data_IF_549905100039
#
_entry.id   IF_549905100039
#
_cell.length_a   1.000
_cell.length_b   1.000
_cell.length_c   1.000
_cell.angle_alpha   90.00
_cell.angle_beta   90.00
_cell.angle_gamma   90.00
#
_symmetry.space_group_name_H-M   'P 1'
#
loop_
_entity.id
_entity.type
_entity.pdbx_description
1 polymer ?
#
# COMPACT_ATOMS: atom_id res chain seq x y z
N UNK A 1 -59.21 -8.72 -90.51
CA UNK A 1 -59.67 -7.89 -89.13
C UNK A 1 -60.00 -8.74 -88.45
N UNK A 2 -59.37 -9.12 -86.82
CA UNK A 2 -59.91 -10.22 -85.87
C UNK A 2 -58.30 -11.21 -85.55
N UNK A 3 -57.58 -10.49 -84.70
CA UNK A 3 -56.56 -11.10 -83.94
C UNK A 3 -57.16 -12.64 -82.92
N UNK A 4 -56.47 -13.28 -82.66
CA UNK A 4 -57.06 -14.25 -81.64
C UNK A 4 -55.25 -15.11 -81.15
N UNK A 5 -54.29 -14.08 -80.63
CA UNK A 5 -53.51 -14.51 -79.73
C UNK A 5 -53.85 -15.30 -78.17
N UNK A 6 -54.00 -16.71 -78.23
CA UNK A 6 -54.10 -17.22 -77.21
C UNK A 6 -53.09 -16.52 -75.84
N UNK A 7 -53.33 -16.10 -74.88
CA UNK A 7 -52.92 -15.23 -73.48
C UNK A 7 -51.91 -16.35 -72.95
N UNK A 8 -50.72 -15.89 -72.72
CA UNK A 8 -49.32 -16.75 -71.86
C UNK A 8 -50.74 -16.50 -70.89
N UNK A 9 -50.56 -17.51 -70.41
CA UNK A 9 -50.87 -17.60 -68.46
C UNK A 9 -49.46 -17.46 -67.87
N UNK A 10 -49.76 -16.15 -67.80
CA UNK A 10 -48.65 -15.93 -66.78
C UNK A 10 -49.24 -15.31 -65.77
N UNK A 11 -49.13 -16.03 -64.54
CA UNK A 11 -49.16 -16.44 -63.25
C UNK A 11 -48.65 -17.36 -62.41
N UNK A 12 -47.02 -16.82 -62.66
CA UNK A 12 -46.32 -18.00 -61.43
C UNK A 12 -46.68 -17.39 -60.13
N UNK A 13 -46.23 -18.49 -59.32
CA UNK A 13 -46.46 -18.31 -58.10
C UNK A 13 -45.71 -16.84 -57.47
N UNK A 14 -47.13 -15.86 -57.08
CA UNK A 14 -46.66 -14.81 -56.74
C UNK A 14 -46.47 -15.42 -55.19
N UNK A 15 -45.02 -15.38 -54.47
CA UNK A 15 -45.56 -15.16 -52.91
C UNK A 15 -45.16 -13.99 -52.65
N UNK A 16 -47.03 -13.92 -51.94
CA UNK A 16 -46.82 -12.37 -51.25
C UNK A 16 -46.19 -12.88 -50.27
N UNK A 17 -45.28 -11.85 -50.01
CA UNK A 17 -44.53 -11.63 -48.32
C UNK A 17 -45.68 -10.78 -47.83
N UNK A 18 -46.21 -11.66 -46.56
CA UNK A 18 -47.47 -11.54 -46.16
C UNK A 18 -46.99 -11.34 -44.27
N UNK A 19 -47.08 -9.97 -44.16
CA UNK A 19 -47.03 -9.20 -42.96
C UNK A 19 -45.71 -8.77 -42.30
N UNK A 20 -45.83 -8.14 -41.38
CA UNK A 20 -44.61 -7.79 -40.42
C UNK A 20 -44.33 -9.00 -40.14
N UNK A 21 -42.82 -8.96 -40.57
CA UNK A 21 -41.99 -10.38 -39.96
C UNK A 21 -42.30 -11.38 -38.44
N UNK A 22 -43.33 -11.82 -38.70
CA UNK A 22 -43.72 -12.64 -37.00
C UNK A 22 -43.07 -13.60 -37.57
N UNK A 23 -41.59 -13.98 -36.84
CA UNK A 23 -41.63 -16.00 -36.70
C UNK A 23 -42.58 -16.08 -36.18
N UNK A 24 -42.94 -17.58 -36.69
CA UNK A 24 -43.85 -18.37 -36.44
C UNK A 24 -43.87 -19.07 -34.77
N UNK A 25 -44.70 -18.98 -33.85
CA UNK A 25 -44.67 -19.69 -32.64
C UNK A 25 -43.97 -20.46 -32.54
N UNK A 26 -44.06 -21.56 -33.06
CA UNK A 26 -43.58 -23.33 -34.09
C UNK A 26 -42.32 -23.58 -34.10
N UNK A 27 -41.97 -22.36 -35.17
CA UNK A 27 -40.18 -22.04 -35.18
C UNK A 27 -39.72 -21.33 -34.19
N UNK A 28 -40.09 -20.72 -33.32
CA UNK A 28 -39.68 -19.91 -32.02
C UNK A 28 -39.98 -20.94 -31.03
N UNK A 29 -40.69 -22.05 -30.75
CA UNK A 29 -40.67 -23.13 -29.83
C UNK A 29 -39.67 -24.07 -30.51
N UNK A 30 -39.48 -24.37 -31.48
CA UNK A 30 -38.04 -25.38 -32.22
C UNK A 30 -36.73 -24.79 -32.00
N UNK A 31 -36.47 -23.18 -32.34
CA UNK A 31 -35.69 -22.88 -32.13
C UNK A 31 -35.54 -22.37 -30.45
N UNK A 32 -36.06 -22.78 -29.61
CA UNK A 32 -35.75 -22.67 -28.42
C UNK A 32 -35.46 -24.56 -27.29
N UNK A 33 -36.41 -24.77 -27.91
CA UNK A 33 -35.78 -26.59 -27.86
C UNK A 33 -34.93 -27.29 -28.26
N UNK A 34 -33.85 -26.35 -28.94
CA UNK A 34 -32.73 -26.97 -30.30
C UNK A 34 -31.13 -26.77 -29.07
N UNK A 35 -30.81 -27.77 -28.53
CA UNK A 35 -29.87 -27.61 -27.41
C UNK A 35 -28.08 -26.95 -28.10
N UNK A 36 -28.43 -26.94 -30.05
CA UNK A 36 -27.48 -26.69 -30.67
C UNK A 36 -27.30 -25.52 -30.75
N UNK A 37 -28.60 -24.94 -30.58
CA UNK A 37 -28.64 -23.24 -30.98
C UNK A 37 -28.02 -22.93 -29.37
N UNK A 38 -28.52 -22.93 -28.38
CA UNK A 38 -28.29 -23.02 -26.79
C UNK A 38 -26.87 -22.64 -26.60
N UNK A 39 -25.78 -23.96 -26.92
CA UNK A 39 -24.67 -24.17 -27.23
C UNK A 39 -23.76 -22.57 -27.92
N UNK A 40 -24.04 -22.28 -28.97
CA UNK A 40 -23.79 -21.44 -29.76
C UNK A 40 -24.17 -19.78 -29.49
N UNK A 41 -25.19 -19.91 -28.95
CA UNK A 41 -25.58 -18.45 -28.52
C UNK A 41 -24.80 -18.52 -26.85
N UNK A 42 -24.77 -19.14 -26.40
CA UNK A 42 -24.02 -18.97 -25.08
C UNK A 42 -22.73 -18.21 -25.67
N UNK A 43 -22.15 -18.90 -26.38
CA UNK A 43 -20.57 -18.82 -27.17
C UNK A 43 -20.18 -17.35 -27.63
N UNK A 44 -21.90 -17.05 -28.15
CA UNK A 44 -21.55 -15.53 -28.66
C UNK A 44 -21.44 -14.48 -27.12
N UNK A 45 -22.74 -14.87 -26.34
CA UNK A 45 -22.46 -14.23 -25.17
C UNK A 45 -21.25 -13.87 -24.54
N UNK A 46 -20.80 -15.52 -24.44
CA UNK A 46 -19.61 -15.37 -23.92
C UNK A 46 -18.69 -14.51 -24.47
N UNK A 47 -18.26 -14.46 -25.68
CA UNK A 47 -17.41 -13.57 -26.57
C UNK A 47 -17.78 -12.24 -26.69
N UNK A 48 -18.87 -11.86 -26.26
CA UNK A 48 -19.34 -10.41 -25.79
C UNK A 48 -19.07 -9.74 -24.75
N UNK A 49 -19.14 -10.51 -23.70
CA UNK A 49 -18.21 -10.16 -22.19
C UNK A 49 -16.96 -10.40 -22.27
N UNK A 50 -16.06 -11.31 -22.75
CA UNK A 50 -14.77 -10.84 -23.00
C UNK A 50 -14.30 -9.82 -23.67
N UNK A 51 -15.06 -9.45 -24.44
CA UNK A 51 -14.71 -8.05 -25.07
C UNK A 51 -15.14 -7.22 -24.53
N UNK A 52 -16.01 -6.90 -23.70
CA UNK A 52 -16.21 -5.82 -22.60
C UNK A 52 -15.45 -5.54 -21.45
N UNK A 53 -14.95 -7.16 -21.14
CA UNK A 53 -13.94 -6.91 -19.81
C UNK A 53 -12.76 -6.87 -20.23
N UNK A 54 -12.60 -7.15 -21.79
CA UNK A 54 -10.92 -6.69 -22.44
C UNK A 54 -11.08 -5.17 -22.79
N UNK A 55 -11.77 -4.21 -23.28
CA UNK A 55 -12.57 -2.97 -23.17
C UNK A 55 -12.15 -2.20 -21.92
N UNK A 56 -12.86 -2.69 -20.76
CA UNK A 56 -12.46 -2.27 -19.22
C UNK A 56 -11.72 -2.32 -19.01
N UNK A 57 -11.03 -3.67 -18.94
CA UNK A 57 -9.18 -3.92 -18.20
C UNK A 57 -8.00 -2.74 -19.52
N UNK A 58 -8.42 -2.75 -20.26
CA UNK A 58 -7.47 -1.36 -21.12
C UNK A 58 -8.04 -0.05 -20.59
N UNK A 59 -9.19 0.27 -20.48
CA UNK A 59 -9.84 1.36 -19.87
C UNK A 59 -8.86 1.80 -18.23
N UNK A 60 -8.94 0.73 -17.73
CA UNK A 60 -8.23 0.57 -16.28
C UNK A 60 -6.42 0.76 -16.04
N UNK A 61 -6.33 -0.15 -17.39
CA UNK A 61 -4.48 -0.06 -17.18
C UNK A 61 -4.12 1.28 -17.46
N UNK A 62 -4.65 2.08 -19.19
CA UNK A 62 -4.31 3.13 -19.14
C UNK A 62 -4.85 4.34 -17.73
N UNK A 63 -5.77 4.62 -17.01
CA UNK A 63 -5.77 5.35 -15.94
C UNK A 63 -4.42 5.02 -14.85
N UNK A 64 -4.27 3.56 -14.64
CA UNK A 64 -3.10 3.42 -13.99
C UNK A 64 -1.76 3.46 -14.69
N UNK A 65 -1.73 3.47 -16.03
CA UNK A 65 -0.71 4.20 -16.42
C UNK A 65 0.05 5.56 -16.12
N UNK A 66 -1.96 6.41 -16.55
CA UNK A 66 -1.60 7.55 -16.42
C UNK A 66 -1.46 7.97 -14.90
N UNK A 67 -1.88 7.34 -14.06
CA UNK A 67 -2.09 8.16 -12.60
C UNK A 67 -0.48 7.75 -12.20
N UNK A 68 0.49 6.50 -12.54
CA UNK A 68 1.89 6.64 -12.23
C UNK A 68 2.32 7.60 -12.53
N UNK A 69 2.13 7.31 -14.00
CA UNK A 69 3.15 8.59 -14.75
C UNK A 69 3.26 10.58 -13.90
N UNK A 70 1.98 10.78 -13.44
CA UNK A 70 1.65 11.67 -13.07
C UNK A 70 1.88 11.27 -11.11
N UNK A 71 1.92 10.31 -11.02
CA UNK A 71 3.02 10.16 -9.45
C UNK A 71 4.64 10.05 -9.95
N UNK A 72 4.98 9.75 -10.93
CA UNK A 72 6.34 9.67 -10.93
C UNK A 72 6.88 11.09 -11.57
N UNK A 73 6.01 12.06 -12.10
CA UNK A 73 5.94 13.64 -12.60
C UNK A 73 5.93 14.46 -11.12
N UNK A 74 4.75 13.98 -10.12
CA UNK A 74 5.08 14.18 -8.88
C UNK A 74 6.11 14.64 -7.99
N UNK A 75 6.67 13.34 -7.72
CA UNK A 75 8.40 12.14 -7.43
C UNK A 75 9.31 13.26 -8.24
N UNK A 76 9.19 13.61 -9.30
CA UNK A 76 10.49 14.06 -10.51
C UNK A 76 10.38 15.40 -9.70
N UNK A 77 9.23 16.32 -10.10
CA UNK A 77 9.26 17.51 -9.84
C UNK A 77 9.29 17.79 -7.78
N UNK A 78 8.84 17.22 -7.01
CA UNK A 78 9.50 17.08 -5.78
C UNK A 78 11.00 17.00 -5.09
N UNK A 79 11.37 16.07 -6.59
CA UNK A 79 12.70 15.58 -6.50
C UNK A 79 13.51 16.50 -6.70
N UNK A 80 12.76 17.49 -7.78
CA UNK A 80 13.54 18.90 -8.49
C UNK A 80 13.59 20.02 -7.51
N UNK A 81 12.71 20.11 -6.57
CA UNK A 81 12.09 20.89 -5.41
C UNK A 81 12.93 20.53 -4.81
N UNK A 82 13.66 19.45 -4.25
CA UNK A 82 14.45 18.47 -3.38
C UNK A 82 15.47 18.89 -3.82
N UNK A 83 15.74 19.09 -5.85
CA UNK A 83 17.44 19.46 -5.90
C UNK A 83 18.00 20.73 -5.57
N UNK A 84 16.71 21.53 -5.38
CA UNK A 84 17.36 23.26 -4.40
C UNK A 84 18.05 23.09 -3.24
N UNK A 85 17.53 21.60 -3.28
CA UNK A 85 18.82 21.48 -1.98
C UNK A 85 19.56 20.57 -3.00
N UNK A 86 20.71 21.35 -3.21
CA UNK A 86 22.08 20.14 -3.75
C UNK A 86 22.61 19.13 -3.46
N UNK A 87 22.35 18.32 -4.50
CA UNK A 87 22.29 16.53 -3.72
C UNK A 87 23.47 16.50 -2.85
N UNK A 88 22.49 15.68 -1.69
CA UNK A 88 22.58 15.47 -0.57
C UNK A 88 24.40 15.03 -0.54
N UNK A 89 25.50 15.89 -0.60
CA UNK A 89 27.04 15.53 -0.97
C UNK A 89 27.17 14.82 0.36
N UNK A 90 28.25 14.24 0.21
CA UNK A 90 29.28 13.63 1.51
C UNK A 90 29.01 14.61 2.67
N UNK A 91 29.56 16.12 2.03
CA UNK A 91 29.66 17.09 2.84
C UNK A 91 28.59 17.91 3.25
N UNK A 92 27.39 17.70 2.70
CA UNK A 92 26.13 18.10 3.47
C UNK A 92 25.83 17.17 4.39
N UNK A 93 25.49 16.18 4.46
CA UNK A 93 25.59 15.24 5.03
C UNK A 93 26.32 15.18 6.35
N UNK A 94 27.82 15.53 5.54
CA UNK A 94 28.81 15.37 7.05
C UNK A 94 28.52 16.29 8.04
N UNK A 95 28.05 18.03 7.19
CA UNK A 95 27.88 19.08 8.17
C UNK A 95 26.53 19.14 9.03
N UNK A 96 25.69 18.53 8.68
CA UNK A 96 24.23 18.53 9.06
C UNK A 96 24.47 16.99 10.44
N UNK A 97 25.51 16.42 10.00
CA UNK A 97 25.97 15.07 11.19
C UNK A 97 26.63 15.93 12.43
N UNK A 98 27.48 16.60 11.85
CA UNK A 98 28.55 17.47 12.73
C UNK A 98 27.19 18.78 13.55
N UNK A 99 26.61 19.29 13.09
CA UNK A 99 25.27 19.95 13.73
C UNK A 99 24.72 19.36 14.74
N UNK A 100 24.21 18.16 14.45
CA UNK A 100 23.37 17.30 15.11
C UNK A 100 23.82 16.75 16.46
N UNK A 101 25.63 16.14 16.14
CA UNK A 101 26.10 16.11 17.15
C UNK A 101 26.43 17.36 18.10
N UNK A 102 26.54 18.39 17.79
CA UNK A 102 26.45 19.90 18.28
C UNK A 102 25.27 20.07 19.22
N UNK A 103 24.03 19.97 18.71
CA UNK A 103 23.04 20.05 18.67
C UNK A 103 22.89 18.94 20.08
N UNK A 104 23.08 17.83 20.26
CA UNK A 104 22.83 16.31 21.07
C UNK A 104 24.13 16.91 22.53
N UNK A 105 25.15 17.53 21.77
CA UNK A 105 26.22 17.71 23.30
C UNK A 105 25.20 19.16 24.26
N UNK A 106 24.67 20.36 22.99
CA UNK A 106 24.09 21.36 23.64
C UNK A 106 22.87 20.79 24.57
N UNK A 107 22.08 19.20 24.20
CA UNK A 107 21.37 18.82 25.13
C UNK A 107 22.42 17.95 25.84
N UNK A 108 22.74 18.72 26.89
CA UNK A 108 23.38 18.24 27.96
C UNK A 108 22.82 17.22 28.39
N UNK A 109 23.59 15.88 28.67
CA UNK A 109 23.22 14.50 28.66
C UNK A 109 21.93 14.30 30.45
N UNK A 110 21.24 13.03 29.57
CA UNK A 110 19.95 13.31 30.63
C UNK A 110 20.62 12.88 31.79
N UNK A 111 20.42 13.75 33.14
CA UNK A 111 20.72 14.26 34.05
C UNK A 111 22.11 13.35 34.66
N UNK A 112 23.31 14.25 34.71
CA UNK A 112 24.34 13.58 35.29
C UNK A 112 24.12 13.03 36.68
N UNK A 113 24.27 11.82 37.32
CA UNK A 113 23.62 11.42 38.09
C UNK A 113 25.40 11.96 39.15
N UNK A 114 24.66 12.22 40.15
CA UNK A 114 25.92 12.78 41.36
C UNK A 114 27.20 11.49 41.09
N UNK A 115 28.43 12.23 41.35
CA UNK A 115 29.73 11.68 41.46
C UNK A 115 30.25 10.19 42.17
N UNK A 116 29.10 10.95 43.23
CA UNK A 116 29.01 9.37 44.20
C UNK A 116 28.26 8.21 44.23
N UNK A 117 26.71 8.74 43.91
CA UNK A 117 26.42 7.59 43.29
C UNK A 117 27.13 6.80 42.14
N UNK A 118 27.57 7.47 41.27
CA UNK A 118 28.22 6.53 40.32
C UNK A 118 29.76 6.31 40.87
N UNK A 119 30.43 6.57 41.89
CA UNK A 119 31.48 5.43 42.83
C UNK A 119 31.03 4.44 43.55
N UNK A 120 30.04 4.77 44.04
CA UNK A 120 29.33 3.54 44.64
C UNK A 120 28.84 2.58 44.08
N UNK A 121 27.89 2.93 42.70
CA UNK A 121 27.93 1.97 42.08
C UNK A 121 28.90 1.49 41.68
N UNK A 122 29.54 1.88 40.85
CA UNK A 122 31.34 1.27 40.25
C UNK A 122 31.47 0.26 41.41
N UNK A 123 31.60 0.72 42.91
CA UNK A 123 32.26 -0.27 43.72
C UNK A 123 31.81 -1.46 43.64
N UNK A 124 30.25 -1.37 44.24
CA UNK A 124 29.05 -2.63 43.82
C UNK A 124 29.64 -3.59 42.49
N UNK A 125 29.36 -2.89 41.61
CA UNK A 125 29.82 -3.13 40.07
C UNK A 125 31.34 -4.11 40.18
N UNK A 126 32.58 -3.36 40.79
CA UNK A 126 33.58 -4.14 40.93
C UNK A 126 33.76 -5.17 41.89
N UNK A 127 33.29 -5.10 42.60
CA UNK A 127 32.73 -6.32 43.58
C UNK A 127 32.09 -7.55 43.54
N UNK A 128 31.19 -7.26 42.77
CA UNK A 128 30.23 -8.34 41.74
C UNK A 128 30.86 -9.03 40.56
N UNK A 129 32.10 -8.51 40.24
CA UNK A 129 32.79 -9.03 39.23
C UNK A 129 33.92 -9.95 39.82
N UNK A 130 34.95 -9.19 40.97
CA UNK A 130 35.51 -10.08 41.78
C UNK A 130 35.03 -11.25 42.05
N UNK A 131 33.36 -11.36 42.87
CA UNK A 131 32.59 -12.63 43.38
C UNK A 131 31.46 -12.98 42.63
N UNK A 132 32.10 -12.87 41.49
CA UNK A 132 30.57 -13.79 40.11
C UNK A 132 29.91 -14.91 40.81
N UNK A 133 30.54 -15.94 41.45
CA UNK A 133 29.77 -16.91 41.89
C UNK A 133 29.33 -16.76 43.96
N UNK A 134 29.62 -15.41 44.35
CA UNK A 134 29.31 -15.46 45.80
C UNK A 134 28.73 -13.92 45.96
N UNK A 135 27.50 -13.61 45.50
CA UNK A 135 27.01 -12.32 45.36
C UNK A 135 27.14 -11.86 47.14
N UNK A 136 26.97 -12.25 48.03
CA UNK A 136 26.70 -12.23 49.22
C UNK A 136 27.95 -11.65 50.05
N UNK A 137 29.25 -11.59 49.24
CA UNK A 137 30.67 -11.23 49.74
C UNK A 137 30.26 -9.58 49.74
N UNK A 138 29.42 -9.03 48.37
CA UNK A 138 29.58 -7.51 48.83
C UNK A 138 28.31 -6.76 49.09
N UNK A 139 28.00 -7.16 50.31
CA UNK A 139 26.74 -6.75 51.34
C UNK A 139 26.61 -5.10 51.86
N UNK A 140 28.11 -5.01 52.22
CA UNK A 140 28.53 -4.04 52.65
C UNK A 140 28.58 -2.59 51.12
N UNK A 141 28.97 -2.90 50.25
CA UNK A 141 29.45 -2.28 49.23
C UNK A 141 27.74 -2.04 48.77
N UNK A 142 26.57 -2.68 48.56
CA UNK A 142 25.36 -2.68 48.19
C UNK A 142 24.42 -1.99 49.34
N UNK A 143 25.11 -2.20 50.72
CA UNK A 143 24.75 -0.91 51.92
C UNK A 143 24.49 0.62 51.40
N UNK A 144 26.41 1.00 51.50
CA UNK A 144 26.67 2.01 50.76
C UNK A 144 26.10 2.46 49.59
N UNK A 145 25.30 1.61 48.52
CA UNK A 145 24.78 2.77 47.51
C UNK A 145 23.51 2.64 47.89
N UNK A 146 23.31 2.21 48.33
CA UNK A 146 21.59 2.21 49.20
C UNK A 146 21.43 3.26 49.91
N UNK A 147 22.60 3.80 51.11
CA UNK A 147 22.64 4.94 51.13
C UNK A 147 22.49 5.76 50.71
N UNK A 148 23.51 6.08 49.67
CA UNK A 148 23.31 7.17 48.78
C UNK A 148 22.23 7.07 48.06
N UNK A 149 21.50 6.35 47.13
CA UNK A 149 20.32 6.75 46.62
C UNK A 149 18.94 7.03 47.11
N UNK A 150 18.92 6.58 48.39
CA UNK A 150 18.20 7.62 49.55
C UNK A 150 18.41 8.50 49.64
N UNK A 151 19.60 9.45 49.87
CA UNK A 151 20.07 10.54 49.95
C UNK A 151 19.43 11.18 48.88
N UNK A 152 19.61 10.70 47.57
CA UNK A 152 19.21 11.45 45.96
C UNK A 152 18.05 11.13 45.76
N UNK A 153 16.88 10.35 46.56
CA UNK A 153 15.95 10.23 46.32
C UNK A 153 15.09 11.63 47.19
N UNK A 154 15.71 11.85 48.67
CA UNK A 154 15.13 12.62 49.61
C UNK A 154 15.18 14.14 49.05
N UNK A 155 16.61 14.12 48.19
CA UNK A 155 16.89 15.31 47.55
C UNK A 155 15.52 15.94 46.82
N UNK A 156 15.52 14.33 45.75
CA UNK A 156 14.35 14.70 44.78
C UNK A 156 13.24 15.07 45.01
N UNK A 157 12.52 14.41 45.97
CA UNK A 157 11.54 14.35 47.04
C UNK A 157 10.96 15.92 46.95
N UNK A 158 12.34 15.77 48.25
CA UNK A 158 11.88 17.73 48.59
C UNK A 158 11.87 18.61 47.34
N UNK A 159 12.47 18.46 46.55
CA UNK A 159 12.25 19.51 45.28
C UNK A 159 11.35 19.28 44.43
N UNK A 160 10.47 17.91 44.46
CA UNK A 160 9.19 18.13 43.60
C UNK A 160 8.05 18.24 44.53
N UNK A 161 8.32 18.02 45.97
CA UNK A 161 6.78 18.60 46.29
C UNK A 161 7.30 19.95 47.12
N UNK A 162 8.12 20.71 46.97
CA UNK A 162 8.12 22.09 47.59
C UNK A 162 7.52 23.03 46.06
#
# INVERSE_FOLDING_TARGET
>A
MGASESKPTLAGHIWKASGPSSVSHDLLDSLQSNPETDASRARTVEIQIQARVAEELKKLQNQESEALKAAQDKIAAAANENKSEEGQSRHTVSKQVEEFRRKLEERKQVRTLPANVESARNEVIKCLIDNDRRPLNCYEEVEKFKVEVKKLEQQWVNKVVS
#
